data_IF_637629473220
#
_entry.id   IF_637629473220
#
_cell.length_a   1.000
_cell.length_b   1.000
_cell.length_c   1.000
_cell.angle_alpha   90.00
_cell.angle_beta   90.00
_cell.angle_gamma   90.00
#
_symmetry.space_group_name_H-M   'P 1'
#
loop_
_entity.id
_entity.type
_entity.pdbx_description
1 polymer ?
#
# COMPACT_ATOMS: atom_id res chain seq x y z
N UNK A 1 8.64 21.53 7.66
CA UNK A 1 8.08 22.46 7.37
C UNK A 1 9.24 23.22 8.02
N UNK A 2 10.10 24.23 6.94
CA UNK A 2 10.84 25.17 7.71
C UNK A 2 10.80 26.47 6.80
N UNK A 3 10.90 27.66 6.96
CA UNK A 3 10.96 28.84 6.13
C UNK A 3 11.90 29.52 6.89
N UNK A 4 13.05 29.71 5.84
CA UNK A 4 13.96 30.39 6.13
C UNK A 4 13.56 31.72 5.85
N UNK A 5 13.54 33.19 7.04
CA UNK A 5 13.40 34.36 6.60
C UNK A 5 14.40 35.54 6.53
N UNK A 6 14.80 35.51 5.33
CA UNK A 6 15.98 35.91 5.72
C UNK A 6 15.49 37.74 4.81
N UNK A 7 15.43 38.86 5.70
CA UNK A 7 15.03 40.08 4.81
C UNK A 7 16.01 40.29 3.80
N UNK A 8 15.43 40.77 2.53
CA UNK A 8 15.34 40.94 1.56
C UNK A 8 16.07 39.86 0.29
N UNK A 9 15.25 40.12 -0.97
CA UNK A 9 15.96 39.82 -2.16
C UNK A 9 15.18 38.22 -2.34
N UNK A 10 14.56 37.53 -3.14
CA UNK A 10 14.01 36.75 -3.81
C UNK A 10 14.35 35.22 -3.16
N UNK A 11 13.36 34.46 -2.11
CA UNK A 11 13.87 33.93 -1.15
C UNK A 11 12.64 32.32 -2.00
N UNK A 12 13.94 31.95 -2.73
CA UNK A 12 13.58 30.49 -2.90
C UNK A 12 13.42 29.47 -2.00
N UNK A 13 12.03 29.32 -1.22
CA UNK A 13 11.84 28.94 -0.15
C UNK A 13 12.03 27.45 -0.81
N UNK A 14 13.14 26.75 -0.43
CA UNK A 14 13.46 25.11 -0.71
C UNK A 14 13.27 24.75 0.50
N UNK A 15 12.34 23.22 0.78
CA UNK A 15 12.34 22.44 1.89
C UNK A 15 12.57 21.05 1.81
N UNK A 16 13.45 21.32 2.79
CA UNK A 16 14.51 19.63 2.19
C UNK A 16 13.43 18.52 3.15
N UNK A 17 13.04 17.78 2.99
CA UNK A 17 12.54 16.64 4.28
C UNK A 17 13.76 15.50 3.68
N UNK A 18 13.98 15.18 4.83
CA UNK A 18 14.78 13.70 5.12
C UNK A 18 13.98 12.79 6.19
N UNK A 19 13.33 11.72 5.30
CA UNK A 19 12.50 11.10 6.26
C UNK A 19 13.64 9.73 6.24
N UNK A 20 13.53 8.46 7.19
CA UNK A 20 13.38 7.29 7.72
C UNK A 20 15.05 7.83 8.02
N UNK A 21 15.76 8.84 8.26
CA UNK A 21 17.07 9.20 9.02
C UNK A 21 17.27 7.61 10.27
N UNK A 22 18.50 7.29 10.44
CA UNK A 22 18.90 6.74 11.94
C UNK A 22 19.19 7.54 12.98
N UNK A 23 18.85 7.30 14.24
CA UNK A 23 18.77 7.99 15.33
C UNK A 23 20.17 9.12 15.40
N UNK A 24 21.32 8.66 14.95
CA UNK A 24 22.52 9.33 14.35
C UNK A 24 22.49 10.26 13.59
N UNK A 25 21.99 10.15 13.00
CA UNK A 25 21.68 11.24 11.50
C UNK A 25 20.64 12.08 11.97
N UNK A 26 19.44 11.52 12.61
CA UNK A 26 18.62 12.58 13.29
C UNK A 26 19.23 13.40 14.29
N UNK A 27 19.35 13.21 15.29
CA UNK A 27 20.46 14.42 16.05
C UNK A 27 21.51 15.04 15.55
N UNK A 28 22.34 14.43 14.35
CA UNK A 28 23.70 15.16 13.65
C UNK A 28 22.91 16.64 12.71
N UNK A 29 21.84 15.93 12.41
CA UNK A 29 20.75 17.33 11.85
C UNK A 29 20.26 18.45 12.48
N UNK A 30 20.32 17.81 13.64
CA UNK A 30 19.39 18.62 15.07
C UNK A 30 20.66 20.09 15.02
N UNK A 31 21.96 19.61 15.30
CA UNK A 31 22.72 20.53 15.44
C UNK A 31 23.08 21.26 13.92
N UNK A 32 22.96 20.97 13.09
CA UNK A 32 22.99 21.54 11.57
C UNK A 32 21.53 22.62 11.34
N UNK A 33 20.66 22.95 12.57
CA UNK A 33 19.54 23.70 12.58
C UNK A 33 18.54 23.33 11.49
N UNK A 34 18.35 21.71 11.77
CA UNK A 34 17.23 21.12 11.35
C UNK A 34 16.21 20.85 11.75
N UNK A 35 14.75 21.02 11.68
CA UNK A 35 13.99 21.10 12.83
C UNK A 35 13.57 19.08 13.29
N UNK A 36 13.68 18.80 14.10
CA UNK A 36 13.06 17.66 14.45
C UNK A 36 12.07 17.15 14.74
N UNK A 37 11.50 16.07 13.61
CA UNK A 37 10.18 15.66 12.92
C UNK A 37 10.05 14.34 13.72
N UNK A 38 8.79 14.04 14.74
CA UNK A 38 8.79 12.83 15.02
C UNK A 38 7.44 11.74 14.22
N UNK A 39 7.78 10.72 13.84
CA UNK A 39 6.27 10.35 13.03
C UNK A 39 6.32 9.18 14.00
N UNK A 40 4.86 8.56 13.88
CA UNK A 40 4.47 7.43 14.10
C UNK A 40 4.24 6.26 12.94
N UNK A 41 4.61 5.27 13.15
CA UNK A 41 4.79 3.95 12.26
C UNK A 41 3.66 3.20 12.91
N UNK A 42 3.28 2.67 12.27
CA UNK A 42 2.58 0.98 12.39
C UNK A 42 3.00 -0.04 12.04
N UNK A 43 3.92 -1.12 12.67
CA UNK A 43 4.26 -2.24 12.07
C UNK A 43 3.37 -3.69 12.68
N UNK A 44 3.18 -4.02 11.97
CA UNK A 44 2.45 -5.41 12.17
C UNK A 44 3.75 -6.40 12.10
N UNK A 45 3.85 -7.50 12.62
CA UNK A 45 4.69 -8.70 12.75
C UNK A 45 3.83 -10.28 12.64
N UNK A 46 4.36 -10.78 12.23
CA UNK A 46 3.13 -12.27 12.22
C UNK A 46 4.37 -12.60 13.28
N UNK A 47 3.57 -13.48 14.14
CA UNK A 47 3.06 -14.03 15.49
C UNK A 47 3.40 -16.04 15.59
N UNK A 48 3.91 -15.84 15.00
CA UNK A 48 4.47 -17.10 13.81
C UNK A 48 3.27 -18.03 13.90
N UNK A 49 2.05 -16.96 13.38
CA UNK A 49 0.56 -18.03 12.88
C UNK A 49 1.19 -18.67 11.13
N UNK A 50 0.64 -19.93 11.25
CA UNK A 50 0.58 -20.82 10.04
C UNK A 50 -0.91 -20.99 9.50
N UNK A 51 -1.50 -20.18 9.31
CA UNK A 51 -2.64 -19.95 8.90
C UNK A 51 -3.58 -18.46 8.87
N UNK A 52 -4.62 -18.27 8.44
CA UNK A 52 -5.28 -17.23 8.59
C UNK A 52 -6.15 -17.30 10.13
N UNK A 53 -6.58 -18.43 10.36
CA UNK A 53 -7.34 -18.95 11.87
C UNK A 53 -6.89 -18.65 12.74
N UNK A 54 -5.31 -18.46 13.06
CA UNK A 54 -4.54 -18.56 13.88
C UNK A 54 -4.30 -16.78 13.91
N UNK A 55 -4.33 -16.03 13.10
CA UNK A 55 -4.11 -15.19 13.19
C UNK A 55 -5.68 -13.86 13.89
N UNK A 56 -6.57 -14.87 13.22
CA UNK A 56 -8.29 -14.45 14.07
C UNK A 56 -8.51 -14.68 15.23
N UNK A 57 -7.26 -15.80 15.30
CA UNK A 57 -8.46 -16.28 17.16
C UNK A 57 -7.35 -15.27 18.41
N UNK A 58 -6.12 -14.22 17.58
CA UNK A 58 -5.64 -13.00 18.45
C UNK A 58 -6.08 -11.90 18.55
N UNK A 59 -7.94 -12.02 17.71
CA UNK A 59 -8.28 -10.67 17.75
C UNK A 59 -9.79 -10.87 18.44
N UNK A 60 -9.76 -9.25 19.55
CA UNK A 60 -11.06 -9.09 20.03
C UNK A 60 -12.20 -9.48 18.87
N UNK A 61 -13.26 -10.86 19.55
CA UNK A 61 -14.51 -11.02 19.64
C UNK A 61 -15.30 -11.01 17.94
N UNK A 62 -15.38 -9.40 18.30
CA UNK A 62 -16.46 -8.43 17.61
C UNK A 62 -15.61 -8.10 16.22
N UNK A 63 -13.80 -8.30 16.52
CA UNK A 63 -13.39 -7.82 15.28
C UNK A 63 -13.34 -9.65 14.14
N UNK A 64 -12.81 -10.57 15.17
CA UNK A 64 -12.89 -11.25 14.46
C UNK A 64 -14.32 -12.26 13.80
N UNK A 65 -15.49 -11.99 14.37
CA UNK A 65 -17.07 -12.09 13.87
C UNK A 65 -16.82 -11.03 12.66
N UNK A 66 -16.81 -9.83 12.77
CA UNK A 66 -16.93 -9.18 11.30
C UNK A 66 -16.04 -9.40 10.24
N UNK A 67 -14.73 -10.02 10.56
CA UNK A 67 -14.12 -10.63 9.30
C UNK A 67 -14.26 -11.47 9.01
N UNK A 68 -14.99 -12.41 9.58
CA UNK A 68 -15.37 -13.82 9.32
C UNK A 68 -16.50 -13.31 8.50
N UNK A 69 -17.28 -12.46 8.85
CA UNK A 69 -18.72 -12.22 7.60
C UNK A 69 -18.54 -12.35 6.81
N UNK A 70 -17.86 -10.60 6.55
CA UNK A 70 -16.97 -10.41 5.10
C UNK A 70 -16.13 -11.31 4.23
N UNK A 71 -15.55 -12.16 4.81
CA UNK A 71 -14.56 -12.98 3.99
C UNK A 71 -15.96 -14.60 3.59
N UNK A 72 -16.53 -14.45 4.40
CA UNK A 72 -17.66 -15.58 3.61
C UNK A 72 -18.61 -14.56 2.58
N UNK A 73 -18.74 -13.35 2.87
CA UNK A 73 -19.26 -12.66 1.25
C UNK A 73 -18.10 -12.55 0.34
N UNK A 74 -17.31 -12.85 0.57
CA UNK A 74 -16.19 -13.40 -1.02
C UNK A 74 -16.32 -14.16 -1.40
N UNK A 75 -16.44 -15.53 -0.64
CA UNK A 75 -16.94 -16.97 -0.67
C UNK A 75 -18.12 -17.19 -1.63
N UNK A 76 -19.31 -16.50 -1.24
CA UNK A 76 -20.56 -16.29 -2.38
C UNK A 76 -20.17 -15.47 -3.22
N UNK A 77 -19.16 -14.43 -3.74
CA UNK A 77 -19.11 -13.98 -5.00
C UNK A 77 -18.27 -14.91 -6.13
N UNK A 78 -18.74 -14.55 -7.32
CA UNK A 78 -18.01 -15.65 -8.05
C UNK A 78 -16.54 -15.33 -8.28
N UNK A 79 -15.58 -14.55 -7.12
CA UNK A 79 -14.28 -13.78 -7.26
C UNK A 79 -13.18 -14.45 -7.46
N UNK A 80 -12.34 -14.91 -8.11
CA UNK A 80 -10.96 -15.52 -8.29
C UNK A 80 -9.68 -14.67 -7.80
N UNK A 81 -8.91 -15.07 -6.88
CA UNK A 81 -7.96 -14.06 -6.04
C UNK A 81 -7.04 -14.65 -6.77
N UNK A 82 -5.65 -12.95 -6.85
CA UNK A 82 -4.15 -14.01 -7.70
C UNK A 82 -3.30 -13.77 -7.12
N UNK A 83 -2.40 -13.73 -6.84
CA UNK A 83 -0.97 -12.84 -6.35
C UNK A 83 -0.36 -13.14 -7.32
N UNK A 84 0.37 -11.88 -7.63
CA UNK A 84 1.34 -11.95 -8.89
C UNK A 84 2.47 -11.22 -8.76
N UNK A 85 3.98 -11.65 -9.13
CA UNK A 85 5.11 -11.41 -8.84
C UNK A 85 5.67 -11.49 -10.41
N UNK A 86 6.64 -10.38 -10.37
CA UNK A 86 7.30 -10.77 -11.72
C UNK A 86 7.04 -10.20 -12.82
N UNK A 87 7.18 -11.44 -13.53
CA UNK A 87 6.92 -11.58 -14.90
C UNK A 87 5.55 -11.98 -14.82
N UNK A 88 4.60 -12.59 -13.63
CA UNK A 88 3.39 -12.92 -14.01
C UNK A 88 2.29 -11.65 -13.94
N UNK A 89 3.11 -10.85 -13.64
CA UNK A 89 2.57 -9.10 -13.95
C UNK A 89 2.95 -8.73 -15.17
N UNK A 90 1.61 -9.36 -15.94
CA UNK A 90 1.29 -8.55 -17.42
C UNK A 90 0.84 -7.43 -17.81
N UNK A 91 0.87 -6.66 -18.57
CA UNK A 91 0.60 -5.18 -19.08
C UNK A 91 -0.88 -4.79 -18.89
N UNK A 92 -1.68 -6.24 -18.87
CA UNK A 92 -2.93 -5.91 -18.62
C UNK A 92 -2.80 -5.85 -17.16
N UNK A 93 -2.75 -6.25 -16.55
CA UNK A 93 -2.53 -5.80 -15.34
C UNK A 93 -2.45 -4.72 -14.12
N UNK A 94 -1.33 -4.04 -15.25
CA UNK A 94 -0.47 -2.61 -14.79
C UNK A 94 -1.18 -1.50 -15.41
N UNK A 95 -2.27 -2.36 -16.36
CA UNK A 95 -2.96 -0.94 -17.21
C UNK A 95 -4.30 -0.67 -16.22
N UNK A 96 -5.04 -2.25 -15.59
CA UNK A 96 -5.68 -1.90 -14.72
C UNK A 96 -5.71 -1.63 -13.34
N UNK A 97 -4.65 -1.50 -12.82
CA UNK A 97 -4.17 -1.09 -11.47
C UNK A 97 -4.36 0.49 -12.06
N UNK A 98 -3.63 1.06 -12.52
CA UNK A 98 -3.35 2.26 -12.83
C UNK A 98 -4.95 3.13 -12.98
N UNK A 99 -5.73 2.86 -13.72
CA UNK A 99 -7.47 2.96 -13.16
C UNK A 99 -7.88 2.69 -12.40
N UNK A 100 -7.39 1.45 -11.03
CA UNK A 100 -7.87 0.89 -10.02
C UNK A 100 -7.26 2.50 -9.10
N UNK A 101 -6.25 2.86 -9.18
CA UNK A 101 -5.08 3.56 -8.87
C UNK A 101 -5.84 4.74 -8.83
N UNK A 102 -5.98 5.16 -9.77
CA UNK A 102 -6.76 6.92 -10.53
C UNK A 102 -8.14 6.81 -9.61
N UNK A 103 -9.09 6.03 -10.15
CA UNK A 103 -10.07 5.95 -9.29
C UNK A 103 -10.21 6.09 -7.51
N UNK A 104 -9.07 5.52 -6.98
CA UNK A 104 -9.03 5.68 -5.70
C UNK A 104 -8.71 7.21 -4.79
N UNK A 105 -7.54 7.81 -5.74
CA UNK A 105 -6.92 8.90 -5.71
C UNK A 105 -8.31 10.18 -5.69
N UNK A 106 -8.86 10.02 -7.06
CA UNK A 106 -9.88 10.98 -7.05
C UNK A 106 -10.89 11.01 -6.13
N UNK A 107 -11.31 9.80 -5.30
CA UNK A 107 -12.38 9.97 -4.65
C UNK A 107 -12.09 10.11 -3.12
N UNK A 108 -10.93 10.50 -2.68
CA UNK A 108 -10.23 10.25 -1.35
C UNK A 108 -9.76 11.36 -1.25
N UNK A 109 -8.70 11.26 -1.58
CA UNK A 109 -7.78 12.47 -0.82
C UNK A 109 -6.46 13.12 -1.67
N UNK A 110 -6.27 13.28 -2.89
CA UNK A 110 -5.61 14.08 -3.37
C UNK A 110 -5.82 14.05 -5.21
N UNK A 111 -4.26 14.53 -6.19
CA UNK A 111 -4.26 14.43 -7.28
C UNK A 111 -3.41 13.28 -7.56
N UNK A 112 -4.04 12.73 -8.89
CA UNK A 112 -2.77 11.77 -9.12
C UNK A 112 -1.60 11.29 -9.45
N UNK A 113 -0.57 11.28 -8.19
CA UNK A 113 0.95 11.60 -8.46
C UNK A 113 1.67 11.04 -9.44
N UNK A 114 1.02 9.36 -9.22
CA UNK A 114 1.78 8.45 -10.23
C UNK A 114 1.50 8.03 -11.34
N UNK A 115 2.52 8.31 -12.45
CA UNK A 115 2.11 8.23 -13.81
C UNK A 115 1.85 6.59 -13.84
N UNK A 116 1.24 6.71 -15.52
CA UNK A 116 0.74 4.98 -15.77
C UNK A 116 2.27 4.16 -16.21
N UNK A 117 3.64 5.05 -17.08
CA UNK A 117 4.81 4.95 -17.22
C UNK A 117 5.79 4.80 -15.77
N UNK A 118 4.93 4.80 -14.49
CA UNK A 118 5.72 4.64 -13.07
C UNK A 118 5.26 3.48 -12.73
N UNK A 119 4.08 2.32 -12.86
CA UNK A 119 3.68 1.41 -13.37
C UNK A 119 4.43 0.29 -14.03
N UNK A 120 4.66 0.87 -14.95
CA UNK A 120 5.26 -0.38 -16.07
C UNK A 120 6.56 -0.29 -15.60
N UNK A 121 7.87 0.74 -15.30
CA UNK A 121 8.50 0.87 -15.04
C UNK A 121 9.15 -0.21 -13.95
N UNK A 122 8.05 0.27 -13.11
CA UNK A 122 8.55 -0.19 -11.69
C UNK A 122 8.51 -1.90 -11.40
N UNK A 123 7.40 -2.48 -12.65
CA UNK A 123 7.41 -4.22 -12.67
C UNK A 123 8.94 -4.56 -13.39
N UNK A 124 9.55 -3.64 -14.21
CA UNK A 124 10.99 -4.19 -15.03
C UNK A 124 12.27 -4.36 -14.01
N UNK A 125 11.79 -2.94 -13.62
CA UNK A 125 13.26 -2.69 -12.86
C UNK A 125 12.96 -3.40 -11.19
N UNK A 126 12.06 -3.75 -10.46
CA UNK A 126 12.08 -4.29 -9.64
C UNK A 126 11.47 -5.33 -9.03
N UNK A 127 11.04 -6.49 -10.38
CA UNK A 127 11.00 -7.44 -10.80
C UNK A 127 9.87 -8.05 -9.71
N UNK A 128 10.44 -9.33 -8.92
CA UNK A 128 9.90 -10.15 -7.89
C UNK A 128 9.58 -9.67 -6.52
N UNK A 129 10.27 -8.32 -6.79
CA UNK A 129 9.82 -7.37 -5.49
C UNK A 129 8.65 -6.52 -5.57
N UNK A 130 8.07 -7.24 -6.56
CA UNK A 130 6.41 -6.15 -6.84
C UNK A 130 5.44 -7.54 -6.00
N UNK A 131 4.72 -7.17 -5.34
CA UNK A 131 3.68 -8.05 -5.17
C UNK A 131 2.38 -7.56 -5.75
N UNK A 132 1.40 -7.72 -6.69
CA UNK A 132 0.31 -7.18 -7.06
C UNK A 132 -1.01 -8.72 -6.57
N UNK A 133 -1.79 -8.00 -5.42
CA UNK A 133 -2.83 -9.02 -5.47
C UNK A 133 -4.04 -8.67 -6.13
N UNK A 134 -4.96 -9.38 -6.88
CA UNK A 134 -6.10 -9.06 -7.70
C UNK A 134 -7.01 -10.17 -7.40
N UNK A 135 -8.04 -9.40 -7.83
CA UNK A 135 -10.01 -9.65 -8.12
C UNK A 135 -9.97 -10.27 -9.09
N UNK A 136 -10.27 -11.24 -9.37
CA UNK A 136 -11.12 -10.95 -10.90
C UNK A 136 -12.38 -11.63 -10.83
N UNK A 137 -13.56 -10.99 -11.43
CA UNK A 137 -14.85 -11.78 -11.82
C UNK A 137 -14.48 -12.18 -12.88
N UNK A 138 -14.71 -13.66 -13.47
CA UNK A 138 -14.71 -14.27 -14.78
C UNK A 138 -12.99 -13.56 -15.31
N UNK A 139 -12.95 -13.16 -16.49
CA UNK A 139 -11.45 -12.37 -16.91
C UNK A 139 -11.00 -11.36 -16.71
N UNK A 140 -12.12 -10.45 -16.14
CA UNK A 140 -12.51 -9.13 -15.71
C UNK A 140 -11.21 -8.68 -14.51
N UNK A 141 -10.44 -7.83 -14.12
CA UNK A 141 -10.34 -7.28 -13.08
C UNK A 141 -11.16 -6.54 -12.12
N UNK A 142 -11.48 -6.56 -11.18
CA UNK A 142 -12.54 -6.09 -10.21
C UNK A 142 -12.12 -5.21 -9.21
N UNK A 143 -10.71 -5.81 -8.71
CA UNK A 143 -9.84 -4.81 -7.68
C UNK A 143 -8.23 -5.33 -8.01
N UNK A 144 -7.80 -4.79 -7.07
CA UNK A 144 -6.44 -4.63 -6.94
C UNK A 144 -5.51 -4.15 -6.16
N UNK A 145 -4.36 -4.59 -5.25
CA UNK A 145 -3.47 -4.30 -4.58
C UNK A 145 -1.63 -4.18 -4.78
N UNK A 146 -1.10 -2.99 -4.58
CA UNK A 146 -0.09 -3.03 -5.06
C UNK A 146 0.79 -3.21 -3.61
N UNK A 147 1.67 -3.73 -3.46
CA UNK A 147 2.93 -4.14 -2.85
C UNK A 147 4.50 -4.03 -2.81
N UNK A 148 5.42 -3.85 -2.05
CA UNK A 148 6.43 -3.99 -2.38
C UNK A 148 7.16 -4.98 -1.13
N UNK A 149 8.27 -5.94 -1.53
CA UNK A 149 8.87 -6.20 -0.95
C UNK A 149 10.11 -6.14 -0.91
N UNK A 150 10.66 -5.89 0.40
CA UNK A 150 11.90 -5.55 1.12
C UNK A 150 12.49 -6.64 2.43
N UNK A 151 13.10 -7.66 1.69
CA UNK A 151 13.79 -8.58 2.49
C UNK A 151 12.76 -9.81 3.38
N UNK A 152 12.40 -9.44 4.53
CA UNK A 152 11.34 -9.98 5.25
C UNK A 152 9.69 -9.62 5.38
N UNK A 153 10.18 -8.10 4.94
CA UNK A 153 8.87 -7.11 5.19
C UNK A 153 8.31 -6.59 3.56
N UNK A 154 6.67 -6.73 3.79
CA UNK A 154 6.29 -5.71 2.95
C UNK A 154 5.52 -4.63 3.04
N UNK A 155 5.41 -4.06 1.92
CA UNK A 155 5.05 -2.53 2.38
C UNK A 155 3.89 -2.11 1.20
N UNK A 156 2.88 -2.28 1.63
CA UNK A 156 1.52 -2.24 1.04
C UNK A 156 1.66 -0.63 1.26
N UNK A 157 1.48 -0.23 0.03
CA UNK A 157 1.21 1.53 -0.77
C UNK A 157 -0.16 1.50 -1.08
N UNK A 158 -0.60 0.92 -2.20
CA UNK A 158 -1.39 1.36 -3.14
C UNK A 158 -2.65 0.23 -3.37
N UNK A 159 -4.11 0.83 -3.64
CA UNK A 159 -5.20 -0.72 -4.08
C UNK A 159 -5.71 0.59 -4.36
N UNK A 160 -6.88 -0.12 -5.31
CA UNK A 160 -8.05 0.18 -5.54
C UNK A 160 -9.21 -0.59 -6.64
N UNK A 161 -9.71 -0.08 -6.74
CA UNK A 161 -11.20 -1.12 -7.73
C UNK A 161 -12.00 -0.13 -8.85
N UNK A 162 -12.31 -0.67 -10.23
CA UNK A 162 -13.79 0.24 -10.86
C UNK A 162 -14.62 1.11 -10.24
N UNK A 163 -14.79 2.66 -10.61
CA UNK A 163 -15.74 3.43 -10.15
C UNK A 163 -17.32 2.44 -10.15
N UNK A 164 -17.63 1.60 -10.56
CA UNK A 164 -18.94 0.63 -10.41
C UNK A 164 -18.95 -0.27 -9.12
N UNK A 165 -17.60 -0.47 -8.83
CA UNK A 165 -17.49 -0.88 -7.45
C UNK A 165 -17.80 -0.03 -6.29
N UNK A 166 -18.18 0.33 -5.20
CA UNK A 166 -18.26 0.72 -4.19
C UNK A 166 -17.42 0.11 -3.55
N UNK A 167 -16.80 -0.02 -3.44
CA UNK A 167 -14.86 -0.75 -2.44
C UNK A 167 -15.90 -1.15 -0.90
N UNK A 168 -16.54 -2.46 -1.00
CA UNK A 168 -16.96 -2.44 0.60
C UNK A 168 -15.18 -2.97 1.57
N UNK A 169 -15.53 -2.39 2.69
CA UNK A 169 -14.19 -2.60 3.43
C UNK A 169 -13.34 -3.90 3.51
N UNK A 170 -14.46 -4.69 3.00
CA UNK A 170 -13.49 -6.43 2.79
C UNK A 170 -11.73 -6.23 2.09
N UNK A 171 -12.35 -5.65 0.77
CA UNK A 171 -11.03 -5.61 -0.29
C UNK A 171 -9.60 -5.02 0.43
N UNK A 172 -10.02 -4.04 1.19
CA UNK A 172 -8.40 -3.53 2.26
C UNK A 172 -7.92 -4.34 3.45
N UNK A 173 -9.37 -4.87 3.73
CA UNK A 173 -9.51 -6.22 4.51
C UNK A 173 -8.43 -7.27 3.87
N UNK A 174 -8.73 -7.94 2.85
CA UNK A 174 -8.16 -8.93 2.62
C UNK A 174 -6.71 -8.92 2.06
N UNK A 175 -6.38 -7.77 1.43
CA UNK A 175 -4.38 -7.75 1.63
C UNK A 175 -3.60 -7.92 2.75
N UNK A 176 -4.26 -6.86 3.50
CA UNK A 176 -3.80 -7.65 5.29
C UNK A 176 -4.21 -9.08 5.54
N UNK A 177 -5.10 -9.46 5.14
CA UNK A 177 -5.42 -10.66 5.49
C UNK A 177 -4.80 -11.87 5.13
N UNK A 178 -4.18 -11.81 4.26
CA UNK A 178 -3.66 -12.97 3.04
C UNK A 178 -2.07 -12.65 3.35
N UNK A 179 -1.63 -11.42 4.52
CA UNK A 179 0.00 -11.54 4.66
C UNK A 179 0.73 -12.17 5.61
N UNK A 180 0.11 -12.94 5.83
CA UNK A 180 0.31 -14.12 7.70
C UNK A 180 1.06 -15.13 6.40
N UNK A 181 1.16 -15.10 5.44
CA UNK A 181 2.59 -16.27 4.57
C UNK A 181 2.58 -15.53 2.91
N UNK A 182 3.88 -14.85 3.43
CA UNK A 182 4.82 -14.90 2.61
C UNK A 182 5.60 -16.12 2.85
#
# INVERSE_FOLDING_TARGET
MVSRKTRNNLVIRQTIHITFSSENEWQNHKEKGFLRRIGMQYHWTNRSYTCFDDFLMDMKRNKRKNICQEHKKISAQNLTMKRLRGNEIKAKHRDSFYTFYRNTTDNKWGSPYLTREFFHNMGSKMGDQVLLVVAEEGDELVAGALTLIGGDTIYGRLWGCPQKLIIPTYILKLVITRFVSI
#
